data_IF_560918214699
#
_entry.id   IF_560918214699
#
_cell.length_a   1.000
_cell.length_b   1.000
_cell.length_c   1.000
_cell.angle_alpha   90.00
_cell.angle_beta   90.00
_cell.angle_gamma   90.00
#
_symmetry.space_group_name_H-M   'P 1'
#
loop_
_entity.id
_entity.type
_entity.pdbx_description
1 polymer ?
#
# COMPACT_ATOMS: atom_id res chain seq x y z
N UNK A 1 -6.61 33.37 14.76
CA UNK A 1 -6.28 32.10 13.58
C UNK A 1 -5.11 32.62 12.57
N UNK A 2 -4.04 31.36 12.26
CA UNK A 2 -3.20 31.86 11.20
C UNK A 2 -3.82 32.15 9.37
N UNK A 3 -3.59 32.94 8.61
CA UNK A 3 -3.94 33.61 7.48
C UNK A 3 -3.94 32.23 6.90
N UNK A 4 -4.71 31.83 5.69
CA UNK A 4 -4.93 30.78 4.76
C UNK A 4 -4.69 31.56 3.76
N UNK A 5 -3.39 30.28 3.09
CA UNK A 5 -3.45 30.54 1.37
C UNK A 5 -4.28 29.41 0.70
N UNK A 6 -4.58 29.82 -0.76
CA UNK A 6 -5.56 29.56 -1.47
C UNK A 6 -5.11 29.82 -2.79
N UNK A 7 -5.13 28.25 -3.45
CA UNK A 7 -4.86 27.84 -4.71
C UNK A 7 -5.80 27.26 -5.68
N UNK A 8 -5.64 27.50 -6.30
CA UNK A 8 -7.25 27.13 -7.23
C UNK A 8 -6.39 26.26 -8.96
N UNK A 9 -7.75 25.59 -9.00
CA UNK A 9 -7.72 24.99 -10.71
C UNK A 9 -6.22 24.29 -10.78
N UNK A 10 -5.78 24.34 -12.12
CA UNK A 10 -4.12 23.74 -12.48
C UNK A 10 -3.09 23.63 -11.80
N UNK A 11 -2.71 24.96 -11.21
CA UNK A 11 -2.09 25.03 -10.27
C UNK A 11 -2.16 24.51 -8.83
N UNK A 12 -3.06 24.48 -8.25
CA UNK A 12 -3.41 23.54 -7.69
C UNK A 12 -3.21 22.38 -7.90
N UNK A 13 -4.34 21.90 -8.47
CA UNK A 13 -3.99 20.30 -8.86
C UNK A 13 -2.53 19.81 -9.10
N UNK A 14 -2.07 20.27 -9.82
CA UNK A 14 -0.15 20.31 -10.04
C UNK A 14 0.78 19.86 -8.78
N UNK A 15 0.44 20.81 -7.35
CA UNK A 15 1.36 20.74 -6.30
C UNK A 15 0.40 19.70 -5.78
N UNK A 16 -0.84 18.87 -5.78
CA UNK A 16 -0.96 17.94 -5.13
C UNK A 16 -0.56 16.80 -5.73
N UNK A 17 -0.48 17.32 -7.25
CA UNK A 17 0.12 15.55 -7.90
C UNK A 17 1.34 15.42 -7.45
N UNK A 18 2.21 17.12 -7.41
CA UNK A 18 3.61 16.52 -7.13
C UNK A 18 3.93 15.92 -5.97
N UNK A 19 2.95 16.05 -4.67
CA UNK A 19 3.02 15.18 -3.47
C UNK A 19 2.75 13.65 -3.55
N UNK A 20 1.68 13.98 -4.42
CA UNK A 20 1.13 12.01 -5.11
C UNK A 20 1.89 11.23 -5.12
N UNK A 21 3.24 12.11 -6.73
CA UNK A 21 4.27 11.52 -7.02
C UNK A 21 5.26 11.25 -6.06
N UNK A 22 5.61 12.20 -5.30
CA UNK A 22 6.65 12.15 -4.39
C UNK A 22 6.76 11.17 -3.37
N UNK A 23 5.71 10.69 -2.76
CA UNK A 23 4.86 9.58 -2.07
C UNK A 23 5.04 8.12 -3.02
N UNK A 24 4.49 8.41 -4.11
CA UNK A 24 4.25 7.07 -5.03
C UNK A 24 5.56 6.21 -4.94
N UNK A 25 6.33 7.66 -5.77
CA UNK A 25 7.81 6.83 -6.46
C UNK A 25 8.70 6.78 -5.94
N UNK A 26 8.53 7.09 -4.23
CA UNK A 26 9.30 6.48 -3.06
C UNK A 26 8.82 5.11 -3.03
N UNK A 27 7.26 4.94 -2.58
CA UNK A 27 6.67 3.77 -2.26
C UNK A 27 7.16 2.21 -3.52
N UNK A 28 6.87 2.79 -4.22
CA UNK A 28 6.84 1.99 -5.61
C UNK A 28 7.78 0.91 -6.06
N UNK A 29 9.04 1.40 -5.81
CA UNK A 29 10.89 0.67 -5.42
C UNK A 29 10.17 -0.37 -4.68
N UNK A 30 9.80 -0.66 -3.72
CA UNK A 30 9.90 -1.77 -2.83
C UNK A 30 8.80 -3.07 -3.33
N UNK A 31 7.84 -2.28 -4.75
CA UNK A 31 6.80 -3.37 -5.13
C UNK A 31 7.59 -4.79 -5.79
N UNK A 32 6.65 -6.20 -5.22
CA UNK A 32 7.11 -7.43 -5.74
C UNK A 32 8.63 -8.09 -5.93
N UNK A 33 9.02 -8.91 -5.96
CA UNK A 33 9.83 -9.74 -5.29
C UNK A 33 11.60 -9.11 -5.76
N UNK A 34 11.35 -8.51 -6.81
CA UNK A 34 12.65 -7.70 -7.20
C UNK A 34 12.50 -6.10 -6.38
N UNK A 35 11.78 -5.73 -5.42
CA UNK A 35 11.31 -4.36 -4.96
C UNK A 35 12.93 -4.56 -4.40
N UNK A 36 13.29 -3.31 -4.21
CA UNK A 36 14.66 -2.39 -3.40
C UNK A 36 14.20 -1.88 -1.72
N UNK A 37 15.03 -2.21 -1.37
CA UNK A 37 15.16 -1.37 0.02
C UNK A 37 14.83 0.39 -0.29
N UNK A 38 14.34 0.77 0.79
CA UNK A 38 14.22 2.15 1.28
C UNK A 38 15.29 2.57 2.42
N UNK A 39 16.11 3.38 2.68
CA UNK A 39 16.56 3.33 3.85
C UNK A 39 15.91 4.97 4.38
N UNK A 40 14.94 5.13 5.64
CA UNK A 40 14.89 5.92 6.49
C UNK A 40 16.07 6.33 7.78
N UNK A 41 15.72 7.47 7.87
CA UNK A 41 16.49 8.14 8.70
C UNK A 41 15.94 7.57 10.14
N UNK A 42 16.62 7.57 11.17
CA UNK A 42 16.10 8.07 12.93
C UNK A 42 16.57 9.07 13.41
N UNK A 43 16.06 9.61 14.27
CA UNK A 43 16.71 10.81 14.67
C UNK A 43 17.55 10.47 15.76
N UNK A 44 17.69 9.36 16.11
CA UNK A 44 18.81 8.40 17.13
C UNK A 44 19.32 6.74 16.63
N UNK A 45 20.14 6.61 16.74
CA UNK A 45 20.81 4.95 16.40
C UNK A 45 20.73 4.87 14.71
N UNK A 46 20.59 3.57 14.54
CA UNK A 46 21.09 3.49 12.90
C UNK A 46 20.03 3.48 12.03
N UNK A 47 20.13 3.52 11.07
CA UNK A 47 18.82 4.12 9.98
C UNK A 47 17.61 2.76 10.11
N UNK A 48 16.46 2.86 9.84
CA UNK A 48 15.70 1.74 9.33
C UNK A 48 16.02 1.18 7.80
N UNK A 49 15.94 0.02 7.45
CA UNK A 49 16.07 -0.70 6.34
C UNK A 49 14.51 -1.56 5.70
N UNK A 50 13.93 -0.74 4.81
CA UNK A 50 12.58 -1.84 5.06
C UNK A 50 12.29 -1.90 2.89
N UNK A 51 11.37 -2.72 3.25
CA UNK A 51 10.51 -2.99 1.87
C UNK A 51 9.00 -2.66 2.02
N UNK A 52 8.80 -2.27 3.25
CA UNK A 52 7.07 -2.32 3.77
C UNK A 52 6.91 -0.77 3.07
N UNK A 53 6.04 -0.74 2.23
CA UNK A 53 5.06 0.59 1.81
C UNK A 53 4.49 1.14 2.81
N UNK A 54 3.95 0.76 3.80
CA UNK A 54 3.38 1.55 4.70
C UNK A 54 4.34 2.50 5.48
N UNK A 55 5.26 1.87 6.29
CA UNK A 55 6.62 2.58 6.83
C UNK A 55 7.25 2.98 5.75
N UNK A 56 7.41 3.30 4.90
CA UNK A 56 8.04 4.24 3.98
C UNK A 56 7.00 5.60 3.68
N UNK A 57 5.43 5.38 3.23
CA UNK A 57 4.71 5.98 3.24
C UNK A 57 4.62 6.96 4.80
N UNK A 58 4.28 6.52 5.80
CA UNK A 58 4.15 7.37 7.00
C UNK A 58 5.17 8.41 7.07
N UNK A 59 6.71 7.93 6.97
CA UNK A 59 7.89 8.80 7.18
C UNK A 59 8.31 9.77 5.86
N UNK A 60 7.00 9.73 4.70
CA UNK A 60 6.98 11.02 3.70
C UNK A 60 6.58 12.36 4.46
N UNK A 61 6.56 12.74 4.74
CA UNK A 61 6.38 14.79 5.17
C UNK A 61 7.15 15.59 4.33
N UNK A 62 6.39 16.02 3.39
CA UNK A 62 6.90 17.10 2.88
C UNK A 62 6.83 18.66 3.26
N UNK A 63 7.91 19.70 3.00
CA UNK A 63 7.49 21.13 3.05
C UNK A 63 6.77 21.50 2.50
N UNK A 64 6.51 21.77 1.30
CA UNK A 64 5.07 22.57 0.64
C UNK A 64 3.89 22.07 1.07
N UNK A 65 3.07 22.72 1.44
CA UNK A 65 1.88 22.19 2.00
C UNK A 65 0.60 21.62 1.06
N UNK A 66 0.78 22.07 -0.28
CA UNK A 66 0.11 21.46 -0.88
C UNK A 66 0.59 20.38 -1.62
N UNK A 67 1.68 20.02 -1.69
CA UNK A 67 2.04 18.84 -2.24
C UNK A 67 1.85 17.53 -0.77
N UNK A 68 2.46 18.45 0.31
CA UNK A 68 2.11 17.67 1.83
C UNK A 68 0.79 16.94 1.61
N UNK A 69 -0.37 18.05 1.56
CA UNK A 69 -1.58 17.50 1.08
C UNK A 69 -1.95 16.62 0.34
N UNK A 70 -1.09 16.18 -1.06
CA UNK A 70 -1.29 15.45 -1.75
C UNK A 70 -0.79 13.49 -1.45
N UNK A 71 0.55 13.91 -0.67
CA UNK A 71 1.45 13.00 -0.32
C UNK A 71 0.22 12.14 1.07
N UNK A 72 -0.06 13.04 1.91
CA UNK A 72 -1.09 12.64 2.99
C UNK A 72 -2.46 12.07 2.06
N UNK A 73 -3.03 12.37 1.50
CA UNK A 73 -4.05 11.54 0.90
C UNK A 73 -3.99 10.23 0.44
N UNK A 74 -2.65 10.45 -0.48
CA UNK A 74 -2.13 8.73 -0.76
C UNK A 74 -1.47 7.84 0.71
N UNK A 75 -1.12 8.45 1.52
CA UNK A 75 -0.96 7.70 2.78
C UNK A 75 -1.78 7.45 3.30
N UNK A 76 -2.96 7.83 2.98
CA UNK A 76 -4.55 7.65 3.99
C UNK A 76 -5.02 6.37 3.23
N UNK A 77 -4.64 6.29 2.11
CA UNK A 77 -4.98 5.21 0.86
C UNK A 77 -4.02 3.72 1.56
N UNK A 78 -2.82 3.81 1.48
CA UNK A 78 -2.14 3.27 1.74
C UNK A 78 -2.61 2.27 3.25
N UNK A 79 -3.17 3.41 4.21
CA UNK A 79 -2.98 3.20 6.07
C UNK A 79 -4.68 2.01 5.94
N UNK A 80 -5.53 2.66 4.99
CA UNK A 80 -6.55 1.74 5.19
C UNK A 80 -6.44 1.02 4.66
N UNK A 81 -5.89 0.79 3.74
CA UNK A 81 -5.74 -0.42 2.58
C UNK A 81 -5.33 -1.89 3.75
N UNK A 82 -3.82 -1.28 4.59
CA UNK A 82 -3.27 -2.32 5.48
C UNK A 82 -4.33 -2.78 7.00
N UNK A 83 -4.91 -1.65 7.13
CA UNK A 83 -5.67 -1.84 8.38
C UNK A 83 -6.39 -2.73 8.35
N UNK A 84 -7.47 -2.88 6.94
CA UNK A 84 -8.60 -3.54 6.23
C UNK A 84 -8.05 -5.46 5.84
N UNK A 85 -7.24 -4.69 5.38
CA UNK A 85 -6.18 -6.21 4.57
C UNK A 85 -5.14 -6.95 4.94
N UNK A 86 -4.03 -6.14 5.59
CA UNK A 86 -2.87 -6.71 6.06
C UNK A 86 -1.67 -6.78 5.36
N UNK A 87 -2.02 -6.47 3.89
CA UNK A 87 -1.10 -6.73 2.74
C UNK A 87 -1.76 -5.11 1.25
N UNK A 88 -0.90 -5.08 0.47
CA UNK A 88 -1.61 -4.57 -0.56
C UNK A 88 -1.01 -2.85 -0.76
N UNK A 89 -0.33 -2.63 0.14
CA UNK A 89 -0.26 -1.04 0.80
C UNK A 89 0.23 -0.33 -0.72
N UNK A 90 1.58 -1.16 -1.46
CA UNK A 90 2.16 -0.31 -2.58
C UNK A 90 1.43 -0.61 -3.39
N UNK A 91 0.74 -1.55 -3.79
CA UNK A 91 -0.36 -1.75 -5.16
C UNK A 91 -1.69 -0.68 -4.91
N UNK A 92 -1.73 -0.44 -3.69
CA UNK A 92 -2.93 0.29 -3.94
C UNK A 92 -2.09 2.39 -3.81
N UNK A 93 -0.80 2.60 -3.41
CA UNK A 93 -0.72 3.14 -3.50
C UNK A 93 -0.21 3.65 -4.96
N UNK A 94 0.43 2.57 -5.96
CA UNK A 94 0.88 2.24 -7.79
C UNK A 94 -0.69 2.81 -8.26
N UNK A 95 -2.11 2.27 -8.12
CA UNK A 95 -3.01 2.78 -8.76
C UNK A 95 -3.78 3.56 -8.52
N UNK A 96 -3.44 4.35 -7.30
CA UNK A 96 -3.98 5.92 -6.64
C UNK A 96 -3.06 6.67 -7.49
N UNK A 97 -2.11 6.51 -7.40
CA UNK A 97 -1.05 7.81 -8.22
C UNK A 97 -1.69 7.50 -9.71
N UNK A 98 -1.62 6.59 -10.25
CA UNK A 98 -1.98 6.54 -11.66
C UNK A 98 -3.39 6.76 -12.05
N UNK A 99 -4.45 6.53 -11.28
CA UNK A 99 -5.64 6.98 -11.63
C UNK A 99 -5.66 8.85 -11.48
N UNK A 100 -5.06 8.83 -10.27
CA UNK A 100 -4.93 11.05 -10.31
C UNK A 100 -4.24 11.16 -11.50
N UNK A 101 -3.17 10.83 -12.00
CA UNK A 101 -2.26 11.39 -12.86
C UNK A 101 -3.06 11.31 -14.25
N UNK A 102 -3.75 10.12 -14.87
CA UNK A 102 -4.82 10.39 -15.59
C UNK A 102 -5.53 10.92 -15.61
N UNK A 103 -6.49 11.53 -14.36
CA UNK A 103 -7.66 12.01 -14.15
C UNK A 103 -7.55 13.54 -13.81
N UNK A 104 -6.30 13.86 -13.72
CA UNK A 104 -5.52 15.15 -13.59
C UNK A 104 -5.43 15.49 -15.00
N UNK A 105 -5.06 14.81 -15.75
CA UNK A 105 -4.89 14.99 -17.67
C UNK A 105 -6.32 15.43 -17.74
N UNK A 106 -7.11 14.71 -17.99
CA UNK A 106 -8.30 14.70 -18.57
C UNK A 106 -8.96 16.20 -18.36
N UNK A 107 -9.05 16.28 -16.50
CA UNK A 107 -9.76 17.58 -16.32
C UNK A 107 -9.01 18.56 -16.76
N UNK A 108 -7.53 18.81 -17.04
CA UNK A 108 -7.08 19.86 -17.70
C UNK A 108 -7.48 20.06 -19.04
N UNK A 109 -7.61 18.65 -19.96
CA UNK A 109 -8.17 18.96 -21.01
C UNK A 109 -9.84 18.90 -21.19
N UNK A 110 -10.44 19.64 -20.19
CA UNK A 110 -11.70 20.37 -20.08
C UNK A 110 -12.94 19.20 -19.99
N UNK A 111 -12.55 17.84 -19.29
CA UNK A 111 -13.59 16.82 -19.29
C UNK A 111 -14.10 16.95 -17.93
N UNK A 112 -15.03 16.93 -18.01
CA UNK A 112 -16.18 17.03 -16.24
C UNK A 112 -15.40 16.16 -15.27
N UNK A 113 -14.93 16.55 -13.98
CA UNK A 113 -14.63 15.72 -13.14
C UNK A 113 -15.53 14.82 -12.39
N UNK A 114 -16.82 15.34 -12.42
CA UNK A 114 -17.67 14.75 -11.78
C UNK A 114 -18.27 13.02 -11.87
N UNK A 115 -18.04 13.92 -13.34
CA UNK A 115 -18.40 11.82 -14.96
C UNK A 115 -17.11 11.38 -14.54
N UNK A 116 -16.30 11.89 -14.83
CA UNK A 116 -15.09 11.05 -14.48
C UNK A 116 -14.91 10.03 -13.71
N UNK A 117 -14.94 10.92 -12.26
CA UNK A 117 -14.95 9.91 -11.03
C UNK A 117 -16.32 8.91 -10.92
N UNK A 118 -17.70 9.47 -11.58
CA UNK A 118 -18.77 8.52 -11.67
C UNK A 118 -18.23 7.04 -12.75
N UNK A 119 -17.51 6.89 -13.86
CA UNK A 119 -16.79 6.40 -14.58
C UNK A 119 -15.54 5.49 -13.75
N UNK A 120 -15.09 6.11 -12.89
CA UNK A 120 -14.06 5.23 -12.35
C UNK A 120 -14.88 4.79 -11.49
N UNK A 121 -15.76 4.86 -10.63
CA UNK A 121 -16.37 4.06 -9.34
C UNK A 121 -17.50 2.98 -10.28
N UNK A 122 -17.87 3.07 -10.86
CA UNK A 122 -18.34 1.88 -11.81
C UNK A 122 -17.43 1.37 -12.76
N UNK A 123 -16.61 1.38 -13.17
CA UNK A 123 -15.52 0.08 -13.72
C UNK A 123 -15.44 -0.22 -12.30
N UNK A 124 -14.59 0.34 -11.29
CA UNK A 124 -14.15 -0.50 -10.26
C UNK A 124 -14.95 -1.83 -9.57
N UNK A 125 -16.22 -1.06 -10.16
CA UNK A 125 -17.49 -2.06 -9.35
C UNK A 125 -17.35 -3.27 -9.90
N UNK A 126 -17.06 -3.07 -11.66
CA UNK A 126 -17.09 -4.24 -12.78
C UNK A 126 -15.85 -4.83 -11.99
N UNK A 127 -14.87 -4.30 -11.86
CA UNK A 127 -13.99 -5.20 -11.87
C UNK A 127 -13.46 -5.80 -10.88
N UNK A 128 -14.27 -5.51 -9.28
CA UNK A 128 -14.32 -6.47 -8.31
C UNK A 128 -15.21 -7.38 -8.30
N UNK A 129 -16.53 -7.44 -9.13
CA UNK A 129 -17.19 -8.40 -9.76
C UNK A 129 -16.73 -9.54 -10.17
N UNK A 130 -15.67 -8.97 -11.39
CA UNK A 130 -15.52 -10.21 -12.05
C UNK A 130 -14.05 -10.62 -11.54
N UNK A 131 -13.58 -10.09 -10.54
CA UNK A 131 -12.78 -11.15 -10.06
C UNK A 131 -12.96 -11.93 -8.47
N UNK A 132 -14.19 -10.96 -7.98
CA UNK A 132 -14.81 -12.55 -7.11
C UNK A 132 -15.58 -13.70 -7.62
N UNK A 133 -15.38 -13.14 -9.57
CA UNK A 133 -15.83 -14.39 -10.41
C UNK A 133 -15.15 -15.28 -10.50
N UNK A 134 -13.71 -14.72 -10.40
CA UNK A 134 -12.34 -15.44 -10.88
C UNK A 134 -11.87 -16.56 -9.78
N UNK A 135 -12.17 -15.57 -8.30
CA UNK A 135 -11.59 -16.19 -6.92
C UNK A 135 -11.78 -17.67 -6.89
N UNK A 136 -10.51 -18.22 -6.34
CA UNK A 136 -10.85 -19.69 -5.75
C UNK A 136 -10.29 -19.66 -4.44
N UNK A 137 -11.43 -20.45 -3.33
CA UNK A 137 -11.16 -20.34 -2.34
C UNK A 137 -9.71 -21.64 -1.66
N UNK A 138 -8.49 -20.92 -0.97
CA UNK A 138 -7.74 -21.77 -0.32
C UNK A 138 -8.02 -22.25 0.50
N UNK A 139 -8.23 -24.10 -0.25
CA UNK A 139 -8.50 -25.32 0.72
C UNK A 139 -7.24 -26.18 1.45
N UNK A 140 -6.33 -26.06 0.45
CA UNK A 140 -5.11 -26.50 0.64
C UNK A 140 -4.10 -26.08 1.68
N UNK A 141 -3.39 -26.87 2.81
CA UNK A 141 -2.36 -26.12 3.33
C UNK A 141 -1.28 -25.97 2.51
N UNK A 142 -0.95 -26.25 1.54
CA UNK A 142 0.28 -25.91 0.33
C UNK A 142 -0.70 -25.07 -0.06
N UNK A 143 -1.38 -24.24 -0.19
CA UNK A 143 -1.95 -23.01 -0.81
C UNK A 143 -1.60 -22.23 -0.31
N UNK A 144 -2.30 -22.25 0.93
CA UNK A 144 -1.43 -21.49 2.63
C UNK A 144 -0.30 -21.18 2.42
N UNK A 145 0.71 -21.83 2.54
CA UNK A 145 1.93 -22.20 1.95
C UNK A 145 2.49 -21.49 1.30
N UNK A 146 2.02 -21.41 0.02
CA UNK A 146 2.42 -20.70 -1.21
C UNK A 146 1.75 -19.04 -0.82
N UNK A 147 0.30 -19.34 -0.18
CA UNK A 147 -0.26 -17.46 0.37
C UNK A 147 1.03 -16.70 0.87
N UNK A 148 1.36 -17.46 1.86
CA UNK A 148 2.33 -16.93 2.64
C UNK A 148 3.81 -16.84 2.74
N UNK A 149 4.55 -17.33 1.79
CA UNK A 149 5.46 -17.46 0.96
C UNK A 149 5.68 -16.64 0.53
N UNK A 150 4.69 -15.97 -0.40
CA UNK A 150 4.60 -14.55 -1.63
C UNK A 150 4.62 -13.54 -0.99
N UNK A 151 4.11 -13.44 0.19
CA UNK A 151 3.71 -12.19 1.37
C UNK A 151 4.68 -12.13 2.15
N UNK A 152 5.44 -13.30 2.30
CA UNK A 152 6.80 -13.23 3.04
C UNK A 152 7.86 -12.79 1.88
N UNK A 153 8.01 -11.91 1.03
CA UNK A 153 9.01 -11.81 -0.08
C UNK A 153 9.55 -13.12 -0.48
N UNK A 154 9.12 -14.18 -1.04
CA UNK A 154 9.75 -15.75 -1.49
C UNK A 154 10.49 -15.93 -0.39
N UNK A 155 10.06 -16.12 1.05
CA UNK A 155 10.41 -16.93 1.95
C UNK A 155 9.58 -18.18 2.59
N UNK A 156 10.31 -18.89 1.76
CA UNK A 156 9.30 -20.74 1.71
C UNK A 156 9.34 -21.20 3.21
N UNK A 157 10.36 -21.00 4.59
CA UNK A 157 10.43 -21.27 5.96
C UNK A 157 9.05 -20.39 6.18
N UNK A 158 8.30 -18.57 6.46
CA UNK A 158 7.75 -18.01 6.38
C UNK A 158 6.77 -19.01 6.34
N UNK A 159 6.22 -19.02 5.04
CA UNK A 159 5.15 -19.53 4.65
C UNK A 159 4.44 -21.19 4.52
N UNK A 160 5.78 -21.78 5.43
CA UNK A 160 5.46 -23.64 5.98
C UNK A 160 4.78 -23.01 7.41
N UNK A 161 5.72 -22.21 8.07
CA UNK A 161 5.52 -22.54 9.40
C UNK A 161 4.06 -20.93 9.28
N UNK A 162 3.49 -20.36 8.95
CA UNK A 162 1.92 -20.01 9.36
C UNK A 162 1.40 -21.41 8.68
N UNK A 163 1.79 -21.72 7.61
CA UNK A 163 0.72 -22.94 7.31
C UNK A 163 0.28 -24.21 8.63
N UNK A 164 1.62 -24.44 8.84
CA UNK A 164 1.76 -25.46 10.31
C UNK A 164 0.85 -24.71 11.36
N UNK A 165 1.11 -23.26 11.78
CA UNK A 165 0.33 -22.73 12.19
C UNK A 165 -0.63 -22.91 12.44
N UNK A 166 -2.01 -22.40 11.24
CA UNK A 166 -2.95 -22.54 10.69
C UNK A 166 -3.70 -23.98 11.04
N UNK A 167 -2.88 -24.90 10.80
CA UNK A 167 -3.47 -26.38 10.74
C UNK A 167 -3.89 -26.37 12.35
N UNK A 168 -2.41 -26.33 13.29
CA UNK A 168 -2.48 -26.46 14.66
C UNK A 168 -3.84 -25.86 15.13
N UNK A 169 -3.78 -24.47 15.14
CA UNK A 169 -5.26 -23.82 15.62
C UNK A 169 -6.71 -23.59 14.69
N UNK A 170 -6.48 -23.71 13.45
CA UNK A 170 -7.47 -23.69 12.53
C UNK A 170 -7.44 -22.59 12.44
N UNK A 171 -8.46 -22.59 10.72
CA UNK A 171 -7.95 -21.59 10.14
C UNK A 171 -8.76 -20.13 10.76
N UNK A 172 -9.42 -19.98 11.76
CA UNK A 172 -9.98 -18.95 13.00
C UNK A 172 -9.75 -18.87 13.97
N UNK A 173 -8.54 -19.71 14.28
CA UNK A 173 -7.03 -19.41 15.52
C UNK A 173 -6.90 -18.22 15.32
N UNK A 174 -6.57 -17.55 16.92
CA UNK A 174 -5.48 -17.02 17.12
C UNK A 174 -3.86 -17.58 17.12
N UNK A 175 -3.23 -16.49 15.83
CA UNK A 175 -1.80 -16.71 16.14
C UNK A 175 -1.43 -15.24 16.11
N UNK A 176 -0.25 -15.38 17.46
CA UNK A 176 0.64 -14.00 17.55
C UNK A 176 1.90 -14.70 16.92
N UNK A 177 2.80 -13.60 17.02
CA UNK A 177 4.20 -13.11 16.78
C UNK A 177 5.23 -12.66 18.02
N UNK A 178 6.05 -13.02 18.46
CA UNK A 178 6.60 -12.55 18.92
C UNK A 178 7.76 -12.47 18.77
N UNK A 179 9.20 -11.41 19.10
CA UNK A 179 10.22 -11.56 19.20
C UNK A 179 11.10 -12.40 19.72
N UNK A 180 11.61 -13.43 19.09
CA UNK A 180 12.73 -14.47 19.92
C UNK A 180 13.95 -14.20 20.08
N UNK A 181 14.80 -14.70 21.19
CA UNK A 181 16.22 -14.39 21.59
C UNK A 181 17.21 -15.35 20.63
N UNK A 182 16.73 -16.19 19.74
CA UNK A 182 17.09 -17.12 19.16
C UNK A 182 17.66 -16.80 17.71
N UNK A 183 18.05 -17.18 16.97
CA UNK A 183 18.08 -16.85 15.75
C UNK A 183 17.27 -17.55 15.11
N UNK A 184 16.34 -18.61 15.40
CA UNK A 184 15.40 -19.60 14.92
C UNK A 184 14.33 -19.51 14.65
N UNK A 185 13.34 -19.06 14.46
CA UNK A 185 12.10 -18.64 14.03
C UNK A 185 11.21 -20.21 14.26
N UNK A 186 10.27 -20.18 15.19
CA UNK A 186 10.23 -21.75 16.10
C UNK A 186 8.36 -21.70 16.00
N UNK A 187 7.89 -22.97 16.39
CA UNK A 187 6.39 -22.43 16.28
C UNK A 187 6.01 -23.55 17.65
N UNK A 188 5.33 -22.73 18.78
CA UNK A 188 5.11 -23.44 20.38
C UNK A 188 3.28 -23.94 20.02
#
# INVERSE_FOLDING_TARGET
MAAKEILFDEVARKRILDGVNTLADAVKVTLGPKGRNVVIEKSFGAPTVTKDGVTVAKEIELEDRFANMGAQMVREVASKTSDVAGDGTTTATVLAQAIYREGSKLVAAGHNPMELKRGIDASVIAVIEKLQKMSKSTKDPKEIAQVGTISANGDETIGKIIADAMEKVGKEGVITVEEAKAMTTELD
#
